data_IF_107911523682
#
_entry.id   IF_107911523682
#
_cell.length_a   1.000
_cell.length_b   1.000
_cell.length_c   1.000
_cell.angle_alpha   90.00
_cell.angle_beta   90.00
_cell.angle_gamma   90.00
#
_symmetry.space_group_name_H-M   'P 1'
#
loop_
_entity.id
_entity.type
_entity.pdbx_description
1 polymer ?
#
# COMPACT_ATOMS: atom_id res chain seq x y z
N UNK A 1 4.92 -7.70 -24.15
CA UNK A 1 4.67 -6.06 -23.64
C UNK A 1 5.78 -5.50 -23.84
N UNK A 2 7.23 -5.64 -24.06
CA UNK A 2 7.99 -4.47 -23.92
C UNK A 2 7.98 -4.16 -25.54
N UNK A 3 7.52 -5.27 -26.62
CA UNK A 3 7.60 -4.37 -27.84
C UNK A 3 5.78 -3.70 -28.09
N UNK A 4 5.26 -3.55 -27.60
CA UNK A 4 3.77 -2.77 -27.51
C UNK A 4 3.42 -1.56 -26.44
N UNK A 5 4.75 -0.75 -26.37
CA UNK A 5 4.26 0.84 -25.81
C UNK A 5 3.76 0.46 -24.74
N UNK A 6 3.99 -0.60 -23.82
CA UNK A 6 3.62 -0.26 -22.32
C UNK A 6 4.59 0.65 -21.54
N UNK A 7 4.31 1.47 -21.12
CA UNK A 7 4.94 2.44 -20.12
C UNK A 7 5.70 1.56 -18.60
N UNK A 8 4.78 1.21 -18.63
CA UNK A 8 5.60 0.72 -16.94
C UNK A 8 5.21 -1.30 -17.61
N UNK A 9 6.22 -1.75 -16.92
CA UNK A 9 5.83 -3.26 -17.04
C UNK A 9 6.07 -3.84 -15.96
N UNK A 10 4.91 -4.56 -15.48
CA UNK A 10 4.05 -5.11 -14.03
C UNK A 10 4.43 -6.29 -14.43
N UNK A 11 4.95 -7.09 -12.80
CA UNK A 11 5.46 -8.14 -12.98
C UNK A 11 5.20 -8.66 -11.41
N UNK A 12 3.37 -9.31 -11.28
CA UNK A 12 3.24 -9.67 -9.99
C UNK A 12 3.62 -11.03 -9.58
N UNK A 13 3.81 -11.00 -8.40
CA UNK A 13 4.53 -11.75 -7.43
C UNK A 13 6.28 -11.54 -6.66
N UNK A 14 6.92 -10.68 -7.22
CA UNK A 14 8.13 -10.52 -6.88
C UNK A 14 8.66 -9.95 -5.70
N UNK A 15 9.26 -10.68 -4.70
CA UNK A 15 9.26 -10.31 -3.45
C UNK A 15 10.62 -10.33 -3.48
N UNK A 16 11.97 -10.87 -3.70
CA UNK A 16 13.26 -10.97 -3.53
C UNK A 16 14.09 -9.77 -4.14
N UNK A 17 14.34 -9.39 -3.41
CA UNK A 17 15.86 -8.42 -3.84
C UNK A 17 16.48 -8.78 -5.23
N UNK A 18 16.97 -9.78 -5.36
CA UNK A 18 17.33 -10.10 -6.32
C UNK A 18 16.34 -10.38 -7.54
N UNK A 19 15.16 -10.87 -7.33
CA UNK A 19 14.27 -10.62 -8.28
C UNK A 19 14.23 -9.11 -9.04
N UNK A 20 13.75 -8.53 -8.17
CA UNK A 20 13.37 -6.91 -8.01
C UNK A 20 14.77 -6.11 -9.27
N UNK A 21 15.63 -6.50 -9.07
CA UNK A 21 17.30 -6.17 -9.78
C UNK A 21 16.99 -6.50 -10.82
N UNK A 22 17.14 -7.77 -11.25
CA UNK A 22 16.83 -8.80 -12.13
C UNK A 22 15.79 -8.12 -13.35
N UNK A 23 14.10 -7.70 -12.48
CA UNK A 23 13.53 -6.94 -13.21
C UNK A 23 13.93 -5.86 -14.36
N UNK A 24 14.25 -4.83 -12.74
CA UNK A 24 14.78 -3.49 -13.08
C UNK A 24 15.98 -3.30 -14.49
N UNK A 25 16.83 -4.23 -14.26
CA UNK A 25 18.11 -4.70 -14.80
C UNK A 25 17.53 -4.88 -16.33
N UNK A 26 16.63 -5.94 -16.46
CA UNK A 26 15.62 -6.25 -17.96
C UNK A 26 15.02 -5.64 -18.49
N UNK A 27 14.53 -4.41 -18.10
CA UNK A 27 13.45 -3.37 -18.93
C UNK A 27 14.21 -2.23 -19.00
N UNK A 28 15.33 -1.59 -17.98
CA UNK A 28 15.99 -0.26 -18.37
C UNK A 28 16.29 0.08 -19.74
N UNK A 29 15.80 1.02 -20.01
CA UNK A 29 15.54 2.18 -19.36
C UNK A 29 14.15 2.76 -18.95
N UNK A 30 13.42 1.54 -18.82
CA UNK A 30 11.78 1.94 -18.84
C UNK A 30 11.15 2.41 -17.12
N UNK A 31 10.84 2.89 -16.76
CA UNK A 31 10.04 2.74 -15.13
C UNK A 31 9.70 1.77 -14.88
N UNK A 32 9.65 0.62 -13.45
CA UNK A 32 9.23 -0.23 -12.82
C UNK A 32 8.37 0.42 -11.97
N UNK A 33 6.95 -0.19 -11.99
CA UNK A 33 5.98 -0.32 -10.41
C UNK A 33 6.21 -1.68 -9.91
N UNK A 34 6.75 -1.25 -8.61
CA UNK A 34 6.24 -2.41 -7.25
C UNK A 34 4.99 -2.36 -7.20
N UNK A 35 4.12 -3.82 -6.89
CA UNK A 35 3.21 -4.01 -6.05
C UNK A 35 3.60 -4.81 -4.60
N UNK A 36 3.74 -3.86 -3.44
CA UNK A 36 3.50 -4.00 -2.18
C UNK A 36 2.80 -4.34 -1.26
N UNK A 37 2.14 -5.52 -1.13
CA UNK A 37 1.24 -5.91 -0.61
C UNK A 37 1.42 -6.45 1.23
N UNK A 38 2.78 -6.52 0.99
CA UNK A 38 3.43 -7.36 2.40
C UNK A 38 4.63 -6.63 2.83
N UNK A 39 5.06 -6.38 4.53
CA UNK A 39 6.37 -5.89 4.56
C UNK A 39 7.37 -7.05 4.28
N UNK A 40 8.07 -6.77 3.02
CA UNK A 40 8.94 -7.25 2.54
C UNK A 40 10.58 -6.13 1.93
N UNK A 41 9.98 -5.26 1.94
CA UNK A 41 10.90 -4.32 1.54
C UNK A 41 10.62 -2.90 1.73
N UNK A 42 11.44 -2.50 2.45
CA UNK A 42 11.02 -0.87 2.55
C UNK A 42 10.81 0.18 1.32
N UNK A 43 10.29 1.44 1.34
CA UNK A 43 10.26 2.33 0.45
C UNK A 43 12.14 3.21 -0.46
N UNK A 44 12.65 3.25 0.22
CA UNK A 44 14.28 3.50 0.46
C UNK A 44 14.97 2.37 -0.61
N UNK A 45 14.64 1.43 0.05
CA UNK A 45 15.34 -0.09 -0.54
C UNK A 45 15.10 -0.30 -1.63
N UNK A 46 13.58 -0.20 -2.21
CA UNK A 46 12.91 -0.07 -3.06
C UNK A 46 12.98 0.69 -4.54
N UNK A 47 13.56 2.04 -3.67
CA UNK A 47 13.73 3.15 -4.84
C UNK A 47 15.41 2.93 -4.97
N UNK A 48 16.05 2.65 -4.22
CA UNK A 48 17.70 2.25 -4.25
C UNK A 48 18.03 1.33 -5.59
N UNK A 49 17.12 0.11 -5.29
CA UNK A 49 17.15 -0.73 -6.63
C UNK A 49 16.85 -0.26 -8.23
N UNK A 50 16.12 1.05 -8.06
CA UNK A 50 15.59 1.48 -9.45
C UNK A 50 14.14 1.30 -9.14
N UNK A 51 13.32 1.14 -8.81
CA UNK A 51 11.68 1.24 -8.65
C UNK A 51 11.59 2.41 -8.86
N UNK A 52 10.63 2.85 -9.69
CA UNK A 52 10.13 4.38 -9.56
C UNK A 52 8.56 4.58 -9.33
N UNK A 53 7.48 3.43 -9.25
CA UNK A 53 6.33 3.75 -8.34
C UNK A 53 6.44 2.14 -7.90
N UNK A 54 5.26 2.73 -6.51
CA UNK A 54 4.91 1.84 -5.84
C UNK A 54 3.44 1.61 -5.71
N UNK A 55 3.12 0.58 -5.63
CA UNK A 55 1.22 0.33 -5.47
C UNK A 55 1.00 -0.80 -4.70
N UNK A 56 -0.13 -0.49 -4.04
CA UNK A 56 0.20 -0.89 -2.68
C UNK A 56 -1.76 -2.81 -3.34
N UNK A 57 -1.81 -2.46 -4.12
CA UNK A 57 -3.29 -3.38 -4.61
C UNK A 57 -4.18 -2.77 -3.36
N UNK A 58 -4.98 -3.93 -3.19
CA UNK A 58 -5.66 -4.24 -1.90
C UNK A 58 -5.58 -4.23 -0.41
N UNK A 59 -3.98 -3.89 -0.40
CA UNK A 59 -3.44 -3.95 1.18
C UNK A 59 -3.62 -3.40 1.96
N UNK A 60 -4.15 -1.42 1.49
CA UNK A 60 -4.88 -0.91 2.37
C UNK A 60 -6.42 -1.11 2.48
N UNK A 61 -7.24 -1.47 1.69
CA UNK A 61 -8.17 -1.91 2.02
C UNK A 61 -8.26 -3.17 2.61
N UNK A 62 -7.40 -4.42 3.10
CA UNK A 62 -6.80 -5.10 4.07
C UNK A 62 -6.72 -4.83 5.40
N UNK A 63 -6.11 -3.57 5.34
CA UNK A 63 -5.41 -3.06 6.97
C UNK A 63 -6.70 -2.37 7.02
N UNK A 64 -7.85 -1.62 6.31
CA UNK A 64 -8.86 -0.85 6.93
C UNK A 64 -10.08 -2.29 7.65
N UNK A 65 -10.08 -3.39 6.98
CA UNK A 65 -10.92 -4.65 7.19
C UNK A 65 -10.31 -4.92 8.03
N UNK A 66 -9.39 -5.05 8.87
CA UNK A 66 -9.07 -5.95 9.85
C UNK A 66 -9.22 -5.11 10.65
N UNK A 67 -9.23 -3.93 11.59
CA UNK A 67 -10.01 -3.14 11.99
C UNK A 67 -11.26 -3.41 12.25
N UNK A 68 -12.17 -3.44 11.38
CA UNK A 68 -13.49 -3.31 11.07
C UNK A 68 -13.84 -5.28 11.35
N UNK A 69 -13.09 -6.29 11.34
CA UNK A 69 -13.54 -7.65 11.59
C UNK A 69 -13.27 -7.84 13.30
N UNK A 70 -12.12 -6.92 13.90
CA UNK A 70 -11.33 -7.15 14.98
C UNK A 70 -12.71 -6.62 15.89
N UNK A 71 -13.54 -5.47 15.52
CA UNK A 71 -14.55 -5.03 16.19
C UNK A 71 -15.38 -5.58 16.12
N UNK A 72 -16.19 -6.21 15.08
CA UNK A 72 -17.19 -7.10 14.53
C UNK A 72 -16.43 -8.67 15.71
N UNK A 73 -15.98 -9.09 15.75
CA UNK A 73 -15.67 -10.08 16.38
C UNK A 73 -15.62 -9.93 17.76
N UNK A 74 -15.33 -8.91 18.26
CA UNK A 74 -15.28 -8.34 20.11
C UNK A 74 -16.78 -8.42 20.10
N UNK A 75 -17.50 -7.76 19.50
CA UNK A 75 -19.21 -7.07 19.49
C UNK A 75 -19.91 -8.64 19.59
N UNK A 76 -19.59 -9.66 19.00
CA UNK A 76 -20.20 -11.19 18.29
C UNK A 76 -19.84 -11.71 19.56
N UNK A 77 -18.47 -11.93 20.03
CA UNK A 77 -17.73 -13.16 20.91
C UNK A 77 -17.87 -12.30 22.26
N UNK A 78 -17.26 -10.64 22.78
CA UNK A 78 -17.45 -10.54 24.50
C UNK A 78 -18.50 -9.72 24.70
N UNK A 79 -19.42 -8.51 23.39
CA UNK A 79 -20.05 -8.31 23.84
C UNK A 79 -19.60 -6.58 24.06
N UNK A 80 -18.75 -6.15 23.80
CA UNK A 80 -17.76 -4.98 24.07
C UNK A 80 -17.47 -4.15 23.26
N UNK A 81 -16.79 -3.10 23.26
CA UNK A 81 -16.91 -1.74 22.20
C UNK A 81 -15.17 -1.30 22.32
N UNK A 82 -14.73 -1.56 22.77
CA UNK A 82 -13.15 -1.33 23.39
C UNK A 82 -12.10 -1.18 21.52
N UNK A 83 -12.36 -1.71 20.47
CA UNK A 83 -11.74 -1.57 19.44
C UNK A 83 -12.45 -0.50 18.46
N UNK A 84 -13.81 0.04 18.84
CA UNK A 84 -14.58 0.93 18.58
C UNK A 84 -14.06 2.48 19.60
N UNK A 85 -13.78 2.12 20.51
CA UNK A 85 -13.31 3.18 21.40
C UNK A 85 -11.41 3.45 21.31
N UNK A 86 -10.76 2.71 20.39
CA UNK A 86 -9.74 2.62 19.94
C UNK A 86 -9.37 3.08 18.49
N UNK A 87 -10.49 3.27 17.95
CA UNK A 87 -10.65 3.56 16.28
C UNK A 87 -10.28 5.20 16.63
N UNK A 88 -9.57 5.39 15.35
CA UNK A 88 -9.07 6.53 15.15
C UNK A 88 -10.71 7.52 15.01
N UNK A 89 -10.04 8.62 15.67
CA UNK A 89 -11.04 10.05 16.15
C UNK A 89 -11.49 10.58 15.11
N UNK A 90 -12.80 10.57 15.23
CA UNK A 90 -14.12 11.27 14.09
C UNK A 90 -13.18 12.41 13.58
N UNK A 91 -12.77 13.54 14.31
CA UNK A 91 -12.04 14.39 14.14
C UNK A 91 -10.73 14.89 12.76
N UNK A 92 -9.73 13.26 13.12
CA UNK A 92 -8.76 13.35 12.66
C UNK A 92 -9.26 12.69 11.18
N UNK A 93 -10.66 11.67 11.47
CA UNK A 93 -10.82 11.75 10.14
C UNK A 93 -11.41 12.63 8.98
N UNK A 94 -12.33 13.29 9.34
CA UNK A 94 -12.59 14.68 9.85
C UNK A 94 -11.55 15.77 8.99
N UNK A 95 -10.53 16.24 9.53
CA UNK A 95 -9.56 17.20 9.21
C UNK A 95 -8.58 16.55 7.69
N UNK A 96 -8.94 15.17 8.17
CA UNK A 96 -8.12 14.23 6.65
C UNK A 96 -8.85 14.56 5.62
N UNK A 97 -10.29 14.96 5.73
CA UNK A 97 -10.97 15.28 4.41
C UNK A 97 -11.36 16.83 3.99
N UNK A 98 -10.61 17.41 5.30
CA UNK A 98 -10.73 18.72 4.94
C UNK A 98 -10.24 19.41 3.76
N UNK A 99 -10.80 20.77 3.21
CA UNK A 99 -10.77 20.80 2.15
C UNK A 99 -9.15 21.96 2.29
N UNK A 100 -8.04 21.51 1.86
CA UNK A 100 -6.74 22.44 1.76
C UNK A 100 -6.91 23.97 1.45
N UNK A 101 -7.69 24.98 2.35
CA UNK A 101 -7.78 26.23 1.60
C UNK A 101 -8.64 26.78 2.41
N UNK A 102 -8.31 27.35 3.65
CA UNK A 102 -8.60 28.90 4.17
C UNK A 102 -7.21 29.57 5.03
N UNK A 103 -6.24 29.89 4.50
CA UNK A 103 -5.51 30.38 5.71
C UNK A 103 -5.58 31.88 4.61
N UNK A 104 -6.31 32.44 5.21
CA UNK A 104 -6.10 34.34 4.75
C UNK A 104 -5.53 34.72 6.13
#
# INVERSE_FOLDING_TARGET
YSTAGADCLYAPGIRTRADIIAVVSAVSPKPVNLLVHADFITHPEASALGVRRISTGGALARAAWTGFLRAAREIHGEGTFAELGAAVASREVTDAFAPSGRRS
#
